data_IF_953517250392
#
_entry.id   IF_953517250392
#
_cell.length_a   1.000
_cell.length_b   1.000
_cell.length_c   1.000
_cell.angle_alpha   90.00
_cell.angle_beta   90.00
_cell.angle_gamma   90.00
#
_symmetry.space_group_name_H-M   'P 1'
#
loop_
_entity.id
_entity.type
_entity.pdbx_description
1 polymer ?
#
# COMPACT_ATOMS: atom_id res chain seq x y z
N UNK A 1 19.95 -31.08 -8.54
CA UNK A 1 19.88 -31.27 -6.95
C UNK A 1 19.23 -29.91 -6.54
N UNK A 2 19.03 -28.67 -6.78
CA UNK A 2 18.14 -27.51 -6.05
C UNK A 2 16.94 -27.43 -6.22
N UNK A 3 16.17 -28.45 -7.30
CA UNK A 3 15.02 -28.50 -7.21
C UNK A 3 14.53 -29.98 -6.26
N UNK A 4 14.96 -31.13 -6.33
CA UNK A 4 15.22 -31.93 -5.05
C UNK A 4 15.32 -31.59 -3.58
N UNK A 5 15.96 -30.71 -3.21
CA UNK A 5 16.22 -30.29 -2.30
C UNK A 5 15.35 -28.90 -1.51
N UNK A 6 14.54 -28.38 -2.64
CA UNK A 6 13.52 -27.54 -1.93
C UNK A 6 12.09 -28.25 -1.83
N UNK A 7 11.91 -28.96 -3.16
CA UNK A 7 10.96 -30.49 -2.64
C UNK A 7 11.12 -30.94 -1.88
N UNK A 8 12.14 -31.43 -0.91
CA UNK A 8 12.54 -32.06 0.23
C UNK A 8 11.96 -31.19 1.48
N UNK A 9 12.70 -29.89 1.29
CA UNK A 9 12.29 -29.13 2.21
C UNK A 9 10.94 -28.55 2.65
N UNK A 10 10.32 -28.69 1.02
CA UNK A 10 8.64 -28.32 0.98
C UNK A 10 8.04 -29.44 1.40
N UNK A 11 8.14 -30.78 1.41
CA UNK A 11 7.80 -32.07 1.50
C UNK A 11 7.01 -32.50 0.36
N UNK A 12 7.31 -31.84 -0.75
CA UNK A 12 6.76 -32.12 -2.22
C UNK A 12 7.24 -33.39 -2.96
N UNK A 13 8.21 -34.06 -2.43
CA UNK A 13 8.38 -35.37 -3.40
C UNK A 13 7.41 -36.70 -3.33
N UNK A 14 6.43 -36.65 -2.81
CA UNK A 14 5.91 -37.61 -2.86
C UNK A 14 4.81 -37.27 -4.22
N UNK A 15 4.67 -38.37 -5.44
CA UNK A 15 3.93 -37.79 -6.35
C UNK A 15 2.58 -37.97 -6.10
N UNK A 16 1.68 -38.68 -5.02
CA UNK A 16 0.54 -38.67 -5.08
C UNK A 16 -0.32 -37.41 -4.17
N UNK A 17 1.23 -36.99 -3.04
CA UNK A 17 0.48 -35.35 -2.65
C UNK A 17 0.84 -33.87 -3.90
N UNK A 18 1.08 -34.61 -4.31
CA UNK A 18 2.02 -33.12 -5.03
C UNK A 18 0.89 -31.86 -5.35
N UNK A 19 0.90 -30.72 -5.15
CA UNK A 19 0.43 -29.29 -4.85
C UNK A 19 -0.21 -29.64 -6.26
N UNK A 20 -1.61 -29.36 -6.40
CA UNK A 20 -1.96 -28.74 -7.40
C UNK A 20 -1.55 -27.84 -8.45
N UNK A 21 -1.00 -26.46 -7.34
CA UNK A 21 -0.54 -25.11 -7.66
C UNK A 21 0.92 -25.32 -8.80
N UNK A 22 1.80 -26.68 -8.57
CA UNK A 22 2.44 -27.00 -9.59
C UNK A 22 2.36 -27.64 -10.76
N UNK A 23 1.36 -27.54 -10.81
CA UNK A 23 0.89 -27.91 -12.21
C UNK A 23 0.11 -26.24 -13.58
N UNK A 24 0.08 -25.34 -12.94
CA UNK A 24 0.16 -24.14 -13.66
C UNK A 24 0.72 -23.99 -14.73
N UNK A 25 0.14 -23.94 -16.08
CA UNK A 25 0.79 -23.77 -17.27
C UNK A 25 1.26 -21.74 -17.27
N UNK A 26 2.28 -22.37 -18.41
CA UNK A 26 2.38 -20.97 -19.16
C UNK A 26 1.65 -20.70 -20.02
N UNK A 27 0.77 -20.56 -20.32
CA UNK A 27 -0.11 -20.23 -21.62
C UNK A 27 -1.53 -19.68 -20.34
N UNK A 28 -1.63 -20.16 -19.29
CA UNK A 28 -2.73 -19.65 -18.66
C UNK A 28 -1.94 -18.02 -18.04
N UNK A 29 -0.97 -17.77 -18.15
CA UNK A 29 -0.41 -16.77 -17.23
C UNK A 29 -0.12 -15.42 -18.38
N UNK A 30 -0.02 -15.64 -20.32
CA UNK A 30 -0.45 -15.19 -21.01
C UNK A 30 -1.45 -14.62 -21.15
N UNK A 31 -2.98 -15.24 -21.05
CA UNK A 31 -4.23 -15.06 -21.44
C UNK A 31 -4.56 -14.09 -20.37
N UNK A 32 -3.83 -14.03 -19.14
CA UNK A 32 -3.96 -13.16 -17.67
C UNK A 32 -3.02 -11.62 -17.75
N UNK A 33 -2.61 -11.79 -18.57
CA UNK A 33 -1.57 -10.44 -18.90
C UNK A 33 -2.38 -9.83 -20.53
N UNK A 34 -2.75 -10.26 -21.11
CA UNK A 34 -3.91 -9.93 -21.83
C UNK A 34 -5.15 -9.21 -21.40
N UNK A 35 -5.76 -9.69 -20.24
CA UNK A 35 -6.44 -9.68 -19.23
C UNK A 35 -6.26 -8.29 -18.77
N UNK A 36 -4.63 -8.20 -17.90
CA UNK A 36 -4.01 -7.27 -17.23
C UNK A 36 -3.75 -5.75 -17.84
N UNK A 37 -3.93 -5.75 -18.93
CA UNK A 37 -3.45 -4.33 -20.12
C UNK A 37 -4.86 -3.44 -20.41
N UNK A 38 -5.69 -4.23 -20.03
CA UNK A 38 -7.33 -3.11 -20.10
C UNK A 38 -6.90 -2.09 -19.19
N UNK A 39 -6.74 -0.87 -19.58
CA UNK A 39 -7.11 0.39 -18.39
C UNK A 39 -8.22 0.13 -17.53
N UNK A 40 -8.07 0.77 -16.51
CA UNK A 40 -8.49 0.95 -15.10
C UNK A 40 -10.03 1.52 -15.45
N UNK A 41 -10.13 2.17 -16.58
CA UNK A 41 -11.52 3.24 -16.68
C UNK A 41 -12.14 1.91 -18.34
N UNK A 42 -10.83 1.34 -18.45
CA UNK A 42 -12.28 0.59 -19.38
C UNK A 42 -12.65 -1.10 -18.58
N UNK A 43 -12.76 -1.05 -17.14
CA UNK A 43 -12.97 -2.38 -16.79
C UNK A 43 -14.77 -2.36 -16.84
N UNK A 44 -15.36 -3.05 -17.26
CA UNK A 44 -16.77 -3.23 -17.45
C UNK A 44 -17.29 -2.93 -15.92
N UNK A 45 -18.28 -1.93 -15.47
CA UNK A 45 -19.36 -1.92 -14.26
C UNK A 45 -20.34 -2.46 -14.66
N UNK A 46 -21.06 -2.92 -13.79
CA UNK A 46 -22.62 -3.50 -13.69
C UNK A 46 -23.57 -2.73 -13.35
N UNK A 47 -23.20 -1.70 -12.44
CA UNK A 47 -24.29 -0.29 -11.82
C UNK A 47 -23.20 0.96 -11.63
N UNK A 48 -24.14 1.99 -11.46
CA UNK A 48 -23.28 3.26 -11.93
C UNK A 48 -22.69 3.36 -10.19
N UNK A 49 -23.28 2.98 -9.49
CA UNK A 49 -23.08 3.05 -7.84
C UNK A 49 -22.14 1.78 -7.55
N UNK A 50 -20.63 2.37 -6.67
CA UNK A 50 -19.69 1.42 -7.23
C UNK A 50 -19.96 0.13 -5.86
N UNK A 51 -20.87 0.23 -5.21
CA UNK A 51 -21.42 -0.99 -4.18
C UNK A 51 -22.39 -1.74 -5.06
N UNK A 52 -23.15 -1.65 -5.50
CA UNK A 52 -23.83 -1.55 -6.07
C UNK A 52 -23.41 -2.69 -7.27
N UNK A 53 -22.53 -2.52 -8.03
CA UNK A 53 -21.51 -3.08 -8.87
C UNK A 53 -20.67 -3.90 -8.18
N UNK A 54 -20.42 -3.64 -7.05
CA UNK A 54 -19.46 -4.97 -6.30
C UNK A 54 -20.67 -6.16 -5.88
N UNK A 55 -21.84 -5.65 -5.57
CA UNK A 55 -22.52 -6.88 -5.33
C UNK A 55 -23.23 -7.38 -6.07
N UNK A 56 -23.22 -7.05 -7.18
CA UNK A 56 -23.39 -7.47 -8.26
C UNK A 56 -21.93 -8.70 -8.97
N UNK A 57 -21.00 -8.18 -8.74
CA UNK A 57 -19.68 -8.72 -9.72
C UNK A 57 -19.54 -10.16 -8.35
N UNK A 58 -19.97 -10.06 -6.94
CA UNK A 58 -20.03 -10.78 -5.97
C UNK A 58 -20.73 -12.15 -6.32
N UNK A 59 -21.91 -11.62 -6.96
CA UNK A 59 -23.21 -12.88 -7.25
C UNK A 59 -22.79 -13.73 -8.72
N UNK A 60 -21.87 -12.71 -9.31
CA UNK A 60 -21.10 -13.52 -10.37
C UNK A 60 -20.21 -14.29 -10.15
N UNK A 61 -18.82 -14.14 -9.13
CA UNK A 61 -17.82 -14.95 -9.05
C UNK A 61 -18.71 -16.14 -8.20
N UNK A 62 -19.39 -15.85 -7.26
CA UNK A 62 -20.01 -16.60 -6.08
C UNK A 62 -20.72 -17.75 -7.00
N UNK A 63 -21.19 -17.51 -8.59
CA UNK A 63 -21.45 -18.70 -9.15
C UNK A 63 -20.57 -19.40 -10.06
N UNK A 64 -19.15 -18.28 -10.43
CA UNK A 64 -18.06 -18.95 -11.21
C UNK A 64 -17.00 -19.99 -10.86
N UNK A 65 -16.83 -19.18 -9.42
CA UNK A 65 -15.85 -19.96 -8.53
C UNK A 65 -16.40 -19.88 -7.15
N UNK A 66 -17.53 -20.98 -6.95
CA UNK A 66 -18.12 -21.27 -5.63
C UNK A 66 -17.12 -22.04 -4.38
N UNK A 67 -16.25 -21.76 -4.71
CA UNK A 67 -15.79 -22.63 -3.28
C UNK A 67 -14.40 -21.34 -2.98
N UNK A 68 -14.51 -20.34 -3.74
CA UNK A 68 -13.30 -19.09 -3.50
C UNK A 68 -14.25 -18.60 -2.14
N UNK A 69 -13.39 -17.92 -1.39
CA UNK A 69 -13.93 -17.09 -0.01
C UNK A 69 -14.33 -15.54 -0.45
N UNK A 70 -15.52 -15.18 -0.59
CA UNK A 70 -15.85 -14.03 -1.15
C UNK A 70 -16.89 -13.50 -0.06
N UNK A 71 -16.67 -12.14 0.32
CA UNK A 71 -17.58 -11.53 1.08
C UNK A 71 -17.89 -9.94 0.47
N UNK A 72 -18.67 -9.30 0.58
CA UNK A 72 -19.55 -8.00 0.95
C UNK A 72 -20.09 -7.58 1.22
N UNK A 73 -20.36 -6.46 2.21
CA UNK A 73 -21.18 -5.65 3.18
C UNK A 73 -20.72 -4.63 3.67
N UNK A 74 -21.98 -3.74 3.23
CA UNK A 74 -21.52 -2.05 3.01
C UNK A 74 -22.85 -1.58 3.93
N UNK A 75 -22.80 -1.18 4.61
CA UNK A 75 -24.43 -0.40 5.44
C UNK A 75 -24.85 0.38 4.54
N UNK A 76 -24.09 1.27 3.88
CA UNK A 76 -24.75 2.68 2.81
C UNK A 76 -24.55 2.89 1.56
N UNK A 77 -25.03 3.00 0.46
CA UNK A 77 -24.71 2.42 -0.40
C UNK A 77 -24.01 4.18 -1.59
N UNK A 78 -24.34 5.27 -0.78
CA UNK A 78 -23.98 6.12 -0.96
C UNK A 78 -22.56 6.90 -0.34
N UNK A 79 -22.86 6.80 0.96
CA UNK A 79 -22.13 7.28 2.14
C UNK A 79 -21.81 5.92 3.10
N UNK A 80 -21.04 5.37 2.63
CA UNK A 80 -20.47 4.09 3.88
C UNK A 80 -20.24 4.73 4.78
N UNK A 81 -20.61 3.98 5.93
CA UNK A 81 -19.84 4.41 7.53
C UNK A 81 -19.31 3.32 7.89
N UNK A 82 -19.84 1.72 7.24
CA UNK A 82 -18.80 0.57 6.95
C UNK A 82 -19.05 -0.24 6.25
N UNK A 83 -17.87 -0.15 5.63
CA UNK A 83 -17.94 -1.51 4.13
C UNK A 83 -16.69 -2.52 4.92
N UNK A 84 -17.46 -3.86 4.80
CA UNK A 84 -16.49 -5.09 4.41
C UNK A 84 -16.01 -5.77 3.68
N UNK A 85 -15.16 -5.96 2.58
CA UNK A 85 -14.96 -6.89 2.09
C UNK A 85 -13.37 -7.93 2.20
N UNK A 86 -13.75 -9.02 1.59
CA UNK A 86 -12.53 -10.10 1.67
C UNK A 86 -12.78 -10.83 0.26
N UNK A 87 -11.50 -11.24 -0.20
CA UNK A 87 -11.81 -12.89 -1.21
C UNK A 87 -10.13 -13.22 -0.95
N UNK A 88 -10.14 -14.23 -1.02
CA UNK A 88 -9.61 -15.18 -0.96
C UNK A 88 -10.13 -16.49 -2.11
N UNK A 89 -9.00 -16.97 -2.99
CA UNK A 89 -9.42 -17.63 -4.17
C UNK A 89 -8.49 -19.28 -3.29
N UNK A 90 -9.29 -20.33 -4.02
CA UNK A 90 -9.57 -21.61 -3.42
C UNK A 90 -7.98 -22.15 -3.61
N UNK A 91 -7.43 -22.13 -5.37
CA UNK A 91 -6.00 -22.21 -5.65
C UNK A 91 -5.69 -22.03 -4.63
N UNK A 92 -5.09 -21.03 -3.51
CA UNK A 92 -4.53 -20.97 -3.01
C UNK A 92 -4.41 -21.74 -1.69
N UNK A 93 -5.39 -23.04 -1.24
CA UNK A 93 -5.69 -23.69 -0.38
C UNK A 93 -4.38 -24.95 0.09
N UNK A 94 -4.09 -24.66 -0.89
CA UNK A 94 -2.72 -26.35 -0.84
C UNK A 94 -1.67 -24.91 -0.67
N UNK A 95 -1.46 -24.49 -1.26
CA UNK A 95 -0.15 -23.19 -0.28
C UNK A 95 -0.74 -23.13 0.66
N UNK A 96 -1.50 -22.49 1.30
CA UNK A 96 -2.26 -21.75 2.73
C UNK A 96 -1.57 -23.15 3.71
N UNK A 97 -1.83 -24.56 3.46
CA UNK A 97 -1.59 -25.42 4.59
C UNK A 97 -0.41 -25.69 4.59
N UNK A 98 0.59 -25.54 4.15
CA UNK A 98 2.03 -25.17 3.93
C UNK A 98 3.07 -24.49 4.49
N UNK A 99 2.49 -22.87 4.19
CA UNK A 99 3.20 -21.93 4.76
C UNK A 99 3.02 -21.69 5.94
N UNK A 100 4.58 -21.60 7.05
CA UNK A 100 4.45 -21.58 8.23
C UNK A 100 3.78 -20.20 8.91
N UNK A 101 4.79 -18.97 7.66
CA UNK A 101 4.72 -17.61 8.27
C UNK A 101 4.23 -16.70 7.24
N UNK A 102 2.77 -15.82 7.63
CA UNK A 102 2.05 -14.99 7.55
C UNK A 102 2.22 -13.78 7.38
N UNK A 103 2.39 -12.53 6.59
CA UNK A 103 2.84 -11.47 6.29
C UNK A 103 2.02 -10.45 6.32
N UNK A 104 1.02 -9.70 7.30
CA UNK A 104 0.25 -8.71 7.06
C UNK A 104 0.92 -7.23 7.01
N UNK A 105 -0.18 -6.44 6.19
CA UNK A 105 0.38 -5.09 5.94
C UNK A 105 -0.97 -4.27 5.38
N UNK A 106 -1.23 -3.02 5.85
CA UNK A 106 -2.26 -2.21 4.84
C UNK A 106 -1.68 -1.22 4.03
N UNK A 107 -2.27 -0.78 2.83
CA UNK A 107 -2.29 0.01 1.91
C UNK A 107 -3.11 1.09 1.96
N UNK A 108 -2.27 2.63 2.07
CA UNK A 108 -3.16 4.00 2.29
C UNK A 108 -3.51 4.33 0.52
N UNK A 109 -4.36 5.36 0.17
CA UNK A 109 -4.86 6.17 -0.53
C UNK A 109 -5.35 5.40 -2.08
N UNK A 110 -5.13 4.07 -1.69
CA UNK A 110 -5.46 3.14 -2.95
C UNK A 110 -6.98 3.66 -3.47
N UNK A 111 -7.86 3.57 -2.67
CA UNK A 111 -9.08 3.13 -2.48
C UNK A 111 -9.91 4.64 -1.88
N UNK A 112 -11.32 5.14 -2.25
CA UNK A 112 -12.25 5.73 -1.70
C UNK A 112 -12.12 6.42 -0.13
N UNK A 113 -12.52 7.37 0.35
CA UNK A 113 -13.44 7.24 2.02
C UNK A 113 -12.45 6.73 2.83
N UNK A 114 -10.82 6.68 2.73
CA UNK A 114 -9.60 6.53 3.01
C UNK A 114 -9.83 4.79 3.72
N UNK A 115 -10.46 3.98 2.91
CA UNK A 115 -10.82 2.61 3.31
C UNK A 115 -8.80 2.14 2.95
N UNK A 116 -8.92 1.22 4.06
CA UNK A 116 -7.16 0.75 4.28
C UNK A 116 -7.81 -0.63 3.48
N UNK A 117 -6.67 -1.15 2.57
CA UNK A 117 -6.55 -2.63 1.55
C UNK A 117 -5.58 -2.94 2.13
N UNK A 118 -5.85 -4.35 2.75
CA UNK A 118 -4.75 -5.06 3.90
C UNK A 118 -4.54 -6.69 2.45
N UNK A 119 -3.35 -7.10 2.76
CA UNK A 119 -3.10 -8.49 2.22
C UNK A 119 -2.15 -8.98 3.15
N UNK A 120 -2.84 -10.71 3.52
CA UNK A 120 -2.29 -11.65 3.96
C UNK A 120 -1.40 -12.32 2.75
N UNK A 121 0.15 -12.05 3.18
CA UNK A 121 0.72 -12.22 1.99
C UNK A 121 1.93 -13.75 2.88
N UNK A 122 2.09 -14.75 1.82
CA UNK A 122 3.18 -15.99 2.11
C UNK A 122 3.79 -15.73 1.27
N UNK A 123 5.33 -16.55 1.58
CA UNK A 123 6.56 -16.58 0.74
C UNK A 123 7.14 -17.70 1.20
N UNK A 124 7.58 -18.43 0.11
CA UNK A 124 8.45 -19.73 0.50
C UNK A 124 9.50 -19.64 -0.17
N UNK A 125 10.46 -20.07 0.60
CA UNK A 125 12.04 -20.06 0.30
C UNK A 125 12.55 -19.23 -1.34
N UNK A 126 13.76 -18.64 -1.54
CA UNK A 126 13.72 -18.47 -3.32
C UNK A 126 12.54 -17.75 -3.73
N UNK A 127 11.25 -17.95 -3.20
CA UNK A 127 10.20 -17.24 -4.51
C UNK A 127 9.91 -15.71 -4.15
N UNK A 128 9.51 -15.13 -4.75
CA UNK A 128 8.68 -14.03 -4.45
C UNK A 128 7.51 -13.97 -3.48
N UNK A 129 7.59 -12.89 -2.61
CA UNK A 129 6.42 -13.03 -1.74
C UNK A 129 5.00 -12.79 -2.42
N UNK A 130 3.62 -13.48 -2.26
CA UNK A 130 2.82 -13.65 -3.18
C UNK A 130 1.52 -13.38 -1.61
N UNK A 131 0.35 -12.83 -2.23
CA UNK A 131 -0.96 -12.67 -1.53
C UNK A 131 -1.97 -14.11 -1.63
N UNK A 132 -2.13 -14.45 -0.59
CA UNK A 132 -3.00 -15.28 -0.42
C UNK A 132 -4.67 -15.08 0.37
N UNK A 133 -4.64 -14.06 0.81
CA UNK A 133 -5.69 -13.24 1.21
C UNK A 133 -6.19 -11.94 1.26
N UNK A 134 -7.11 -11.43 0.48
CA UNK A 134 -7.28 -9.86 0.33
C UNK A 134 -8.53 -9.41 0.72
N UNK A 135 -8.52 -8.44 1.47
CA UNK A 135 -9.68 -7.57 2.46
C UNK A 135 -9.34 -5.93 3.01
N UNK A 136 -10.74 -5.21 2.74
CA UNK A 136 -10.76 -4.06 2.85
C UNK A 136 -11.93 -4.12 4.02
N UNK A 137 -11.42 -3.02 4.94
CA UNK A 137 -12.37 -2.34 6.47
C UNK A 137 -12.41 -0.96 6.05
N UNK A 138 -13.84 -1.21 6.55
CA UNK A 138 -13.83 0.72 6.89
C UNK A 138 -14.97 0.38 8.06
N UNK A 139 -14.88 1.16 9.06
CA UNK A 139 -13.46 1.73 9.58
C UNK A 139 -12.62 0.62 9.63
N UNK A 140 -11.08 1.61 9.86
CA UNK A 140 -10.21 0.31 10.55
C UNK A 140 -10.46 0.59 11.77
N UNK A 141 -10.91 -1.00 12.39
CA UNK A 141 -10.70 -1.31 13.71
C UNK A 141 -9.99 -2.34 13.94
N UNK A 142 -10.07 -3.33 15.08
CA UNK A 142 -9.22 -4.68 15.37
C UNK A 142 -10.23 -5.56 15.46
N UNK A 143 -12.03 -5.09 15.04
CA UNK A 143 -12.90 -6.21 15.34
C UNK A 143 -13.01 -6.81 14.01
N UNK A 144 -12.79 -5.07 13.01
CA UNK A 144 -13.07 -5.52 11.72
C UNK A 144 -12.08 -6.10 10.76
N UNK A 145 -11.09 -5.99 11.40
CA UNK A 145 -9.73 -6.75 10.91
C UNK A 145 -9.68 -8.44 11.41
N UNK A 146 -10.03 -8.82 12.55
CA UNK A 146 -10.45 -9.90 13.57
C UNK A 146 -11.54 -10.85 12.77
N UNK A 147 -12.50 -10.11 12.19
CA UNK A 147 -13.50 -10.71 11.75
C UNK A 147 -12.91 -11.14 9.98
N UNK A 148 -12.71 -10.66 9.17
CA UNK A 148 -11.76 -10.93 8.13
C UNK A 148 -10.54 -12.20 8.59
N UNK A 149 -9.62 -11.81 9.68
CA UNK A 149 -8.88 -13.07 9.46
C UNK A 149 -9.32 -14.22 10.21
N UNK A 150 -10.31 -14.30 11.02
CA UNK A 150 -11.49 -15.32 10.91
C UNK A 150 -12.05 -16.50 10.43
N UNK A 151 -12.82 -15.26 9.29
CA UNK A 151 -13.42 -15.90 8.07
C UNK A 151 -12.03 -16.71 7.06
N UNK A 152 -10.94 -16.02 7.15
CA UNK A 152 -10.20 -16.98 5.76
C UNK A 152 -9.35 -17.97 6.82
N UNK A 153 -9.09 -17.93 8.10
CA UNK A 153 -8.51 -19.52 8.46
C UNK A 153 -9.43 -20.27 8.55
N UNK A 154 -10.66 -19.89 9.26
CA UNK A 154 -11.99 -20.98 9.21
C UNK A 154 -11.85 -21.34 8.06
N UNK A 155 -12.04 -20.46 7.13
CA UNK A 155 -12.43 -21.05 5.19
C UNK A 155 -11.56 -21.95 5.05
N UNK A 156 -10.59 -21.53 5.21
CA UNK A 156 -8.92 -22.17 4.82
C UNK A 156 -8.99 -23.78 5.62
N UNK A 157 -9.48 -23.91 6.47
CA UNK A 157 -8.86 -24.71 8.09
C UNK A 157 -7.69 -25.00 8.31
N UNK A 158 -7.15 -23.96 8.50
CA UNK A 158 -5.44 -24.06 8.91
C UNK A 158 -5.42 -22.81 10.37
N UNK A 159 -4.72 -23.43 11.81
CA UNK A 159 -4.31 -22.74 12.70
C UNK A 159 -3.48 -22.03 12.45
N UNK A 160 -2.87 -20.26 12.51
CA UNK A 160 -1.61 -19.58 12.10
C UNK A 160 -0.94 -20.08 13.14
N UNK A 161 0.24 -20.16 13.04
CA UNK A 161 1.25 -19.79 14.15
C UNK A 161 2.47 -19.08 14.07
N UNK A 162 2.70 -18.38 13.26
CA UNK A 162 3.25 -17.14 12.73
C UNK A 162 2.80 -16.34 12.22
N UNK A 163 2.82 -14.71 12.62
CA UNK A 163 2.26 -13.91 12.22
C UNK A 163 3.75 -12.72 11.41
N UNK A 164 3.91 -11.83 10.62
CA UNK A 164 4.45 -10.75 10.93
C UNK A 164 4.02 -9.53 10.05
N UNK A 165 3.70 -8.61 10.93
CA UNK A 165 3.12 -7.16 10.97
C UNK A 165 4.01 -6.30 11.09
N UNK A 166 3.73 -4.78 10.67
CA UNK A 166 4.04 -3.81 11.57
C UNK A 166 3.70 -3.49 12.75
N UNK A 167 4.45 -2.06 13.81
CA UNK A 167 3.79 -2.11 14.65
C UNK A 167 2.44 -1.54 15.03
N UNK A 168 1.45 -1.87 14.46
CA UNK A 168 0.44 -1.16 14.57
C UNK A 168 -0.60 -1.98 14.99
N UNK A 169 -1.51 -1.21 16.17
CA UNK A 169 -1.76 -1.74 17.42
C UNK A 169 -3.09 -2.47 16.58
N UNK A 170 -4.45 -2.20 15.96
CA UNK A 170 -5.32 -2.76 15.57
C UNK A 170 -4.94 -3.81 14.65
N UNK A 171 -3.60 -4.27 14.18
CA UNK A 171 -3.35 -5.36 13.63
C UNK A 171 -3.00 -5.84 14.53
N UNK A 172 -2.56 -5.85 15.35
CA UNK A 172 -1.73 -7.14 16.69
C UNK A 172 -3.19 -7.03 17.07
N UNK A 173 -3.98 -6.64 18.48
CA UNK A 173 -4.77 -6.89 19.08
C UNK A 173 -5.98 -8.00 17.80
N UNK A 174 -6.41 -7.13 16.48
CA UNK A 174 -7.17 -8.69 15.44
C UNK A 174 -6.62 -9.59 15.82
N UNK A 175 -4.94 -10.00 15.20
CA UNK A 175 -4.47 -10.88 15.80
C UNK A 175 -4.82 -12.22 17.13
N UNK A 176 -3.92 -11.02 17.74
CA UNK A 176 -3.96 -11.96 19.57
C UNK A 176 -4.91 -12.11 19.65
N UNK A 177 -5.82 -11.42 19.53
CA UNK A 177 -7.55 -11.90 20.22
C UNK A 177 -8.56 -12.81 19.47
N UNK A 178 -7.24 -13.16 18.30
CA UNK A 178 -8.19 -14.12 16.94
C UNK A 178 -8.03 -15.34 17.37
N UNK A 179 -6.09 -15.21 17.45
CA UNK A 179 -5.46 -17.08 17.58
C UNK A 179 -4.26 -16.59 18.78
N UNK A 180 -4.77 -16.44 19.93
CA UNK A 180 -4.09 -16.82 21.40
C UNK A 180 -2.68 -17.18 21.36
N UNK A 181 -2.66 -18.27 20.72
CA UNK A 181 -1.34 -19.47 20.73
C UNK A 181 -0.20 -18.60 19.70
N UNK A 182 -0.64 -17.54 18.75
CA UNK A 182 0.47 -17.27 17.34
C UNK A 182 1.52 -16.25 18.07
N UNK A 183 2.17 -16.55 17.32
CA UNK A 183 3.97 -16.37 17.62
C UNK A 183 3.70 -14.33 16.64
N UNK A 184 3.21 -13.52 16.97
CA UNK A 184 3.45 -12.56 16.37
C UNK A 184 4.60 -11.78 16.27
N UNK A 185 5.28 -11.72 15.34
CA UNK A 185 6.58 -10.70 15.12
C UNK A 185 6.31 -9.42 14.36
N UNK A 186 7.32 -8.64 14.47
CA UNK A 186 7.22 -7.19 14.41
C UNK A 186 8.28 -6.92 13.04
N UNK A 187 7.78 -6.51 12.03
CA UNK A 187 8.78 -5.96 10.69
C UNK A 187 9.59 -5.32 11.07
N UNK A 188 10.83 -5.47 11.02
CA UNK A 188 12.00 -5.12 11.55
C UNK A 188 12.64 -3.26 10.61
N UNK A 189 11.90 -3.46 9.37
CA UNK A 189 11.89 -2.09 8.70
C UNK A 189 10.86 -1.39 9.23
N UNK A 190 9.93 -1.70 9.66
CA UNK A 190 9.06 -1.14 10.51
C UNK A 190 9.61 -0.58 11.80
N UNK A 191 9.94 -1.42 13.06
CA UNK A 191 10.61 -1.15 14.37
C UNK A 191 11.48 0.06 13.59
N UNK A 192 13.02 -0.43 12.62
CA UNK A 192 13.69 0.99 12.89
C UNK A 192 13.35 1.69 12.43
N UNK A 193 12.30 2.14 11.19
CA UNK A 193 11.66 3.43 11.00
C UNK A 193 11.22 4.42 12.26
N UNK A 194 10.62 3.19 13.02
CA UNK A 194 9.89 4.07 13.98
C UNK A 194 10.75 4.48 15.08
N UNK A 195 11.68 3.63 15.18
CA UNK A 195 13.14 4.42 16.37
C UNK A 195 13.42 5.73 15.74
N UNK A 196 13.76 5.34 14.21
CA UNK A 196 14.59 6.67 13.80
C UNK A 196 14.13 8.00 13.81
N UNK A 197 12.53 7.42 13.38
CA UNK A 197 11.57 8.66 13.55
C UNK A 197 11.59 9.51 15.27
N UNK A 198 11.63 8.52 15.82
CA UNK A 198 11.74 9.13 17.39
C UNK A 198 12.94 9.62 17.72
N UNK A 199 13.96 8.87 17.20
CA UNK A 199 15.32 9.44 17.44
C UNK A 199 15.77 10.65 17.39
N UNK A 200 15.21 10.94 15.70
CA UNK A 200 15.32 12.44 15.38
C UNK A 200 14.89 13.70 16.37
N UNK A 201 13.93 13.26 17.31
CA UNK A 201 13.11 14.16 18.10
C UNK A 201 14.50 15.07 19.22
N UNK A 202 15.25 13.87 19.78
CA UNK A 202 16.16 14.07 20.41
C UNK A 202 17.70 14.87 20.47
N UNK A 203 18.29 15.91 20.40
CA UNK A 203 19.38 16.58 20.29
C UNK A 203 20.68 15.97 20.90
N UNK A 204 20.33 14.31 20.78
CA UNK A 204 22.23 13.74 20.78
C UNK A 204 22.73 13.97 19.89
N UNK A 205 24.20 13.87 20.25
CA UNK A 205 25.20 14.00 19.31
C UNK A 205 25.24 13.11 18.43
N UNK A 206 26.02 13.33 17.43
CA UNK A 206 25.72 12.60 16.25
C UNK A 206 26.60 11.07 16.39
N UNK A 207 27.76 10.94 16.98
CA UNK A 207 28.15 9.87 17.69
C UNK A 207 27.21 8.79 18.16
N UNK A 208 26.24 9.50 19.63
CA UNK A 208 25.29 8.75 20.05
C UNK A 208 24.27 8.34 18.81
N UNK A 209 23.87 8.86 18.12
CA UNK A 209 22.76 8.60 17.18
C UNK A 209 23.56 7.37 16.41
N UNK A 210 24.75 7.54 16.06
CA UNK A 210 25.07 6.25 15.44
C UNK A 210 25.22 4.89 15.77
N UNK A 211 25.87 5.26 17.36
CA UNK A 211 25.96 3.93 18.55
C UNK A 211 24.45 3.52 18.45
N UNK A 212 23.73 4.32 19.23
CA UNK A 212 22.15 4.24 19.21
C UNK A 212 21.25 3.16 17.78
N UNK A 213 22.12 3.64 16.54
CA UNK A 213 21.03 3.11 15.56
C UNK A 213 21.87 1.36 15.12
N UNK A 214 23.33 1.82 15.49
CA UNK A 214 23.64 0.87 15.21
C UNK A 214 23.69 -0.54 15.94
N UNK A 215 23.55 0.11 17.36
CA UNK A 215 22.55 -1.39 17.98
C UNK A 215 21.41 -1.56 18.09
N UNK A 216 20.58 -0.91 17.32
CA UNK A 216 19.41 -1.40 17.12
C UNK A 216 19.11 -2.10 16.11
N UNK A 217 19.92 -1.90 14.99
CA UNK A 217 20.14 -2.66 13.68
C UNK A 217 20.20 -3.69 13.91
N UNK A 218 21.76 -3.83 14.60
CA UNK A 218 21.90 -5.05 15.22
C UNK A 218 21.02 -6.28 15.86
N UNK A 219 20.37 -5.57 16.88
CA UNK A 219 19.25 -6.17 17.44
C UNK A 219 18.14 -6.49 16.31
N UNK A 220 17.95 -6.01 15.43
CA UNK A 220 16.71 -6.61 14.44
C UNK A 220 17.04 -6.93 13.01
N UNK A 221 18.34 -7.05 12.73
CA UNK A 221 18.97 -7.63 11.30
C UNK A 221 19.99 -8.71 11.83
N UNK A 222 20.94 -8.25 12.63
CA UNK A 222 21.99 -9.77 13.09
C UNK A 222 21.54 -10.72 13.19
N UNK A 223 21.60 -11.35 12.09
CA UNK A 223 21.51 -13.09 11.46
C UNK A 223 22.26 -13.84 12.61
N UNK A 224 23.52 -13.64 12.72
CA UNK A 224 24.51 -14.51 13.93
C UNK A 224 24.09 -13.98 15.43
N UNK A 225 22.88 -13.29 15.55
CA UNK A 225 23.41 -12.80 17.30
C UNK A 225 22.20 -13.67 17.77
N UNK A 226 23.07 -13.97 18.77
CA UNK A 226 22.91 -14.65 20.06
C UNK A 226 21.69 -14.11 20.77
N UNK A 227 21.16 -14.55 21.29
CA UNK A 227 19.72 -14.38 22.68
C UNK A 227 20.66 -13.64 23.78
N UNK A 228 21.76 -14.28 24.33
CA UNK A 228 22.84 -13.91 25.02
C UNK A 228 23.41 -12.64 24.55
N UNK A 229 22.94 -12.12 23.16
CA UNK A 229 23.55 -10.90 23.50
C UNK A 229 22.62 -9.56 23.55
N UNK A 230 21.34 -10.02 23.72
CA UNK A 230 20.18 -8.92 23.32
C UNK A 230 20.21 -8.10 24.79
N UNK A 231 20.16 -8.55 26.03
CA UNK A 231 20.75 -8.10 27.74
C UNK A 231 21.65 -6.87 27.17
N UNK A 232 22.80 -7.68 27.19
CA UNK A 232 24.03 -6.52 26.96
C UNK A 232 24.06 -5.43 26.30
N UNK A 233 23.55 -5.71 24.45
CA UNK A 233 22.93 -4.41 24.00
C UNK A 233 22.14 -3.30 24.16
N UNK A 234 21.15 -3.76 25.15
CA UNK A 234 20.09 -3.06 25.67
C UNK A 234 20.89 -2.14 26.40
N UNK A 235 21.90 -2.62 27.34
CA UNK A 235 22.39 -2.08 28.73
C UNK A 235 23.06 -0.69 28.17
N UNK A 236 24.16 -0.81 27.13
CA UNK A 236 24.51 0.03 26.18
C UNK A 236 23.47 1.06 25.71
N UNK A 237 22.36 0.59 24.91
CA UNK A 237 20.95 1.35 24.62
C UNK A 237 20.71 2.49 25.61
N UNK A 238 20.82 1.84 26.48
CA UNK A 238 20.05 2.31 28.01
C UNK A 238 21.26 3.55 28.90
N UNK A 239 22.60 3.07 28.58
CA UNK A 239 23.82 4.17 29.30
C UNK A 239 23.43 5.31 28.24
N UNK A 240 23.44 5.16 26.66
CA UNK A 240 23.14 6.55 25.98
C UNK A 240 21.72 7.06 26.47
N UNK A 241 20.68 6.62 26.27
CA UNK A 241 19.45 6.91 26.27
C UNK A 241 19.00 7.67 27.74
N UNK A 242 19.44 7.53 28.75
CA UNK A 242 19.79 8.08 30.09
C UNK A 242 20.15 9.64 29.95
N UNK A 243 20.61 10.09 28.79
CA UNK A 243 20.75 11.45 28.44
C UNK A 243 19.28 12.46 28.14
N UNK A 244 18.37 11.58 27.97
CA UNK A 244 16.94 12.11 27.60
C UNK A 244 16.06 10.74 28.43
N UNK A 245 15.70 11.05 29.76
CA UNK A 245 14.66 10.15 30.55
C UNK A 245 13.86 10.04 29.81
N UNK A 246 12.69 10.66 28.97
CA UNK A 246 11.75 10.26 28.15
C UNK A 246 12.30 9.46 27.03
N UNK A 247 13.20 9.77 26.47
CA UNK A 247 14.09 8.71 25.23
C UNK A 247 14.40 7.06 25.97
N UNK A 248 14.46 7.19 27.33
CA UNK A 248 14.97 5.95 27.69
C UNK A 248 13.87 5.18 28.59
N UNK A 249 12.99 5.83 28.81
CA UNK A 249 11.64 5.48 29.14
C UNK A 249 10.37 4.70 27.72
N UNK A 250 10.75 5.52 27.05
CA UNK A 250 10.80 5.06 24.93
C UNK A 250 11.01 4.10 24.79
N UNK A 251 12.58 3.69 24.93
CA UNK A 251 13.16 2.44 24.69
C UNK A 251 12.74 1.35 25.63
N UNK A 252 12.73 1.48 27.10
CA UNK A 252 12.22 0.40 27.81
C UNK A 252 10.68 -0.06 27.25
N UNK A 253 9.68 0.93 27.35
CA UNK A 253 7.96 0.42 27.21
C UNK A 253 8.03 -0.10 25.64
N UNK A 254 8.58 0.35 24.74
CA UNK A 254 8.31 -0.33 23.08
C UNK A 254 9.14 -1.23 22.82
N UNK A 255 10.47 -1.24 23.21
CA UNK A 255 11.58 -1.56 22.51
C UNK A 255 11.70 -2.99 23.01
N UNK A 256 12.29 -2.98 24.52
CA UNK A 256 12.54 -4.10 25.45
C UNK A 256 11.72 -4.70 26.49
N UNK A 257 10.78 -4.07 26.46
CA UNK A 257 9.13 -5.18 26.98
C UNK A 257 8.48 -5.60 26.08
N UNK A 258 9.07 -5.79 24.46
CA UNK A 258 8.55 -6.39 23.18
C UNK A 258 9.52 -6.74 22.41
N UNK A 259 10.94 -7.65 23.36
CA UNK A 259 12.22 -8.02 22.39
C UNK A 259 11.73 -9.08 21.61
N UNK A 260 10.79 -9.68 22.56
CA UNK A 260 11.00 -11.16 21.49
C UNK A 260 10.31 -11.27 20.17
N UNK A 261 9.34 -10.23 20.08
CA UNK A 261 8.77 -9.40 18.61
C UNK A 261 9.38 -8.94 17.64
N UNK A 262 10.67 -8.72 18.02
CA UNK A 262 11.08 -8.13 17.34
C UNK A 262 12.73 -8.45 17.10
N UNK A 263 13.40 -8.81 18.10
CA UNK A 263 14.54 -9.22 17.69
C UNK A 263 14.66 -9.99 16.88
N UNK A 264 16.02 -10.33 16.37
CA UNK A 264 16.21 -11.37 15.28
C UNK A 264 16.26 -12.55 15.79
N UNK A 265 17.10 -12.92 16.54
CA UNK A 265 17.64 -13.61 17.25
C UNK A 265 16.69 -14.91 18.57
N UNK A 266 15.26 -14.26 18.44
CA UNK A 266 14.02 -14.59 19.17
C UNK A 266 13.49 -15.54 17.70
N UNK A 267 13.66 -15.23 16.58
CA UNK A 267 12.92 -15.68 15.77
C UNK A 267 13.82 -17.23 15.51
N UNK A 268 12.53 -18.37 14.83
CA UNK A 268 12.58 -19.61 14.33
C UNK A 268 13.79 -19.64 13.00
N UNK A 269 14.95 -20.05 12.82
CA UNK A 269 16.15 -20.18 11.97
C UNK A 269 15.33 -20.53 10.40
N UNK A 270 13.95 -20.92 10.45
CA UNK A 270 13.80 -21.09 8.92
C UNK A 270 12.66 -20.41 8.76
N UNK A 271 12.26 -19.33 9.48
CA UNK A 271 11.52 -18.32 9.06
C UNK A 271 12.07 -17.34 7.89
N UNK A 272 11.25 -16.66 7.32
CA UNK A 272 11.76 -15.67 6.69
C UNK A 272 12.27 -14.32 6.61
N UNK A 273 13.64 -14.27 6.66
CA UNK A 273 14.49 -13.32 6.98
C UNK A 273 13.92 -12.07 6.49
N UNK A 274 13.77 -11.98 5.50
CA UNK A 274 13.34 -10.54 4.69
C UNK A 274 12.36 -10.12 4.98
N UNK A 275 12.75 -8.75 5.98
CA UNK A 275 11.29 -8.06 6.87
C UNK A 275 10.78 -7.44 5.56
N UNK A 276 11.04 -7.14 4.51
CA UNK A 276 10.35 -6.40 3.57
C UNK A 276 9.05 -7.16 2.84
N UNK A 277 8.96 -7.89 2.92
CA UNK A 277 7.93 -8.65 1.71
C UNK A 277 6.50 -7.76 1.81
N UNK A 278 5.81 -7.64 2.93
CA UNK A 278 4.34 -7.11 2.74
C UNK A 278 4.37 -5.41 2.07
N UNK A 279 6.04 -4.71 2.18
CA UNK A 279 6.24 -3.74 1.78
C UNK A 279 6.42 -4.17 0.60
N UNK A 280 6.90 -4.63 -0.32
CA UNK A 280 7.39 -4.87 -1.50
C UNK A 280 6.42 -5.52 -2.56
N UNK A 281 5.21 -5.95 -2.08
CA UNK A 281 4.13 -6.39 -2.59
C UNK A 281 3.00 -5.50 -2.72
N UNK A 282 3.21 -4.35 -1.55
CA UNK A 282 2.18 -3.40 -1.27
C UNK A 282 2.37 -2.17 -2.51
N UNK A 283 4.26 -2.12 -2.62
CA UNK A 283 4.50 -1.01 -3.69
C UNK A 283 4.45 -1.97 -5.34
N UNK A 284 4.23 -3.06 -5.08
CA UNK A 284 3.92 -3.76 -6.72
C UNK A 284 2.49 -3.63 -6.80
N UNK A 285 1.60 -3.77 -5.91
CA UNK A 285 0.13 -3.71 -6.23
C UNK A 285 -0.27 -2.49 -6.60
N UNK A 286 0.36 -1.47 -6.06
CA UNK A 286 -0.09 -0.02 -5.88
C UNK A 286 0.43 0.74 -7.19
N UNK A 287 1.52 0.51 -7.42
CA UNK A 287 2.45 1.13 -8.39
C UNK A 287 1.93 0.58 -9.65
N UNK A 288 2.54 -0.62 -9.55
CA UNK A 288 2.75 -2.11 -10.91
C UNK A 288 1.05 -1.87 -11.71
N UNK A 289 0.84 -2.73 -10.42
CA UNK A 289 -1.19 -3.23 -10.86
C UNK A 289 -2.36 -2.38 -11.53
N UNK A 290 -1.84 -1.09 -10.18
CA UNK A 290 -2.76 -0.26 -10.21
C UNK A 290 -2.48 1.48 -10.38
N UNK A 291 -1.13 1.08 -11.06
CA UNK A 291 -0.64 2.50 -12.08
C UNK A 291 -0.44 3.54 -10.76
N UNK A 292 -0.60 3.21 -10.00
CA UNK A 292 0.09 5.04 -9.11
C UNK A 292 -1.62 5.63 -8.68
N UNK A 293 -2.49 5.17 -8.97
CA UNK A 293 -4.02 5.73 -8.99
C UNK A 293 -3.97 5.94 -7.73
N UNK A 294 -4.57 6.71 -7.49
CA UNK A 294 -5.53 7.67 -6.10
C UNK A 294 -6.48 7.20 -6.07
N UNK A 295 -7.27 6.89 -4.78
CA UNK A 295 -9.06 7.48 -4.84
C UNK A 295 -9.42 6.27 -6.05
N UNK A 296 -9.31 5.24 -6.18
CA UNK A 296 -10.15 4.18 -6.95
C UNK A 296 -11.74 4.06 -6.55
N UNK A 297 -12.30 4.35 -7.59
CA UNK A 297 -13.68 3.25 -7.29
C UNK A 297 -13.38 1.55 -7.05
N UNK A 298 -14.34 1.69 -6.29
CA UNK A 298 -14.33 0.60 -5.29
C UNK A 298 -14.39 -0.80 -6.12
N UNK A 299 -15.84 -0.94 -6.77
CA UNK A 299 -15.99 -1.81 -8.32
C UNK A 299 -14.74 -2.24 -8.76
N UNK A 300 -14.34 -0.78 -9.87
CA UNK A 300 -13.22 -1.13 -10.50
C UNK A 300 -11.92 -2.35 -9.90
N UNK A 301 -11.72 -2.00 -8.54
CA UNK A 301 -10.48 -1.96 -7.66
C UNK A 301 -10.90 -3.82 -7.21
N UNK A 302 -12.10 -4.09 -6.85
CA UNK A 302 -12.33 -5.23 -6.74
C UNK A 302 -12.60 -6.27 -7.66
N UNK A 303 -12.79 -5.72 -9.06
CA UNK A 303 -12.53 -6.44 -10.18
C UNK A 303 -11.55 -6.87 -11.17
N UNK A 304 -10.84 -5.71 -10.97
CA UNK A 304 -9.29 -5.96 -11.22
C UNK A 304 -8.46 -7.04 -10.18
N UNK A 305 -8.96 -6.47 -8.93
CA UNK A 305 -8.29 -7.37 -7.90
C UNK A 305 -8.17 -9.16 -8.20
N UNK A 306 -9.83 -9.60 -8.30
CA UNK A 306 -9.90 -10.88 -8.56
C UNK A 306 -9.56 -11.21 -9.81
N UNK A 307 -10.17 -10.54 -11.08
CA UNK A 307 -10.15 -11.26 -12.24
C UNK A 307 -8.59 -10.97 -12.89
N UNK A 308 -7.79 -10.37 -12.31
CA UNK A 308 -6.25 -10.21 -13.05
C UNK A 308 -4.93 -10.56 -11.79
N UNK A 309 -5.36 -9.49 -10.51
CA UNK A 309 -4.18 -9.54 -9.82
C UNK A 309 -4.09 -10.92 -9.17
N UNK A 310 -5.13 -11.64 -8.23
CA UNK A 310 -5.11 -12.38 -7.63
C UNK A 310 -4.38 -13.96 -8.59
N UNK A 311 -4.91 -14.37 -9.62
CA UNK A 311 -4.52 -15.30 -10.55
C UNK A 311 -3.36 -14.81 -11.19
N UNK A 312 -2.90 -13.54 -11.20
CA UNK A 312 -1.30 -13.29 -11.84
C UNK A 312 -0.18 -13.70 -10.70
N UNK A 313 -0.51 -13.41 -9.62
CA UNK A 313 0.56 -14.30 -8.55
C UNK A 313 0.28 -15.92 -8.46
N UNK A 314 -0.94 -16.08 -8.26
CA UNK A 314 -0.76 -17.79 -8.33
C UNK A 314 -0.12 -18.48 -9.41
N UNK A 315 -0.01 -17.80 -10.92
CA UNK A 315 0.89 -18.56 -11.90
C UNK A 315 2.27 -17.84 -11.89
N UNK A 316 2.38 -17.39 -11.35
CA UNK A 316 3.97 -17.21 -11.29
C UNK A 316 4.33 -18.02 -9.80
N UNK A 317 3.72 -18.52 -8.73
CA UNK A 317 4.66 -19.48 -7.91
C UNK A 317 5.07 -20.56 -8.49
N UNK A 318 4.69 -21.27 -9.77
CA UNK A 318 5.26 -22.43 -10.13
C UNK A 318 6.56 -21.91 -10.47
N UNK A 319 6.58 -20.88 -11.40
CA UNK A 319 7.66 -19.95 -12.00
C UNK A 319 8.95 -20.13 -10.94
N UNK A 320 8.59 -19.11 -9.87
CA UNK A 320 9.71 -19.01 -9.00
C UNK A 320 10.25 -19.85 -8.42
N UNK A 321 9.45 -21.02 -8.45
CA UNK A 321 9.60 -22.35 -7.49
C UNK A 321 11.00 -22.98 -8.67
N UNK A 322 10.73 -22.79 -10.22
CA UNK A 322 11.28 -23.44 -10.88
C UNK A 322 12.22 -23.10 -11.57
N UNK A 323 12.29 -21.81 -11.51
CA UNK A 323 13.21 -21.25 -12.48
C UNK A 323 14.18 -20.06 -11.42
N UNK A 324 15.49 -20.81 -11.20
CA UNK A 324 16.56 -19.67 -10.64
C UNK A 324 16.67 -18.63 -11.30
N UNK A 325 15.98 -18.66 -12.64
CA UNK A 325 16.55 -17.00 -13.34
C UNK A 325 15.00 -16.22 -13.30
N UNK A 326 15.74 -14.83 -13.22
CA UNK A 326 14.81 -13.50 -13.12
C UNK A 326 13.77 -13.72 -14.03
N UNK A 327 12.64 -13.80 -13.65
CA UNK A 327 11.70 -13.54 -14.86
C UNK A 327 11.25 -12.01 -14.62
N UNK A 328 11.39 -11.57 -15.41
CA UNK A 328 11.42 -10.34 -16.00
C UNK A 328 9.93 -9.80 -15.13
N UNK A 329 9.43 -8.46 -13.84
CA UNK A 329 8.50 -8.14 -14.00
C UNK A 329 7.51 -7.83 -15.38
N UNK A 330 5.98 -8.53 -15.44
CA UNK A 330 5.58 -7.82 -16.36
C UNK A 330 5.87 -6.48 -16.46
N UNK A 331 5.91 -5.81 -17.95
CA UNK A 331 5.66 -4.53 -18.11
C UNK A 331 5.32 -3.67 -17.71
N UNK A 332 5.67 -2.20 -16.60
CA UNK A 332 4.26 -1.52 -16.62
C UNK A 332 3.34 -0.70 -17.27
N UNK A 333 2.15 -0.50 -17.43
CA UNK A 333 1.07 -0.31 -17.74
C UNK A 333 1.76 1.31 -17.47
N UNK A 334 2.45 1.73 -18.66
CA UNK A 334 3.26 3.40 -19.17
C UNK A 334 3.55 3.50 -18.00
N UNK A 335 5.25 4.54 -18.52
CA UNK A 335 5.57 5.29 -17.48
C UNK A 335 5.43 5.55 -16.14
N UNK A 336 6.32 5.46 -15.26
CA UNK A 336 6.14 5.74 -13.54
C UNK A 336 6.02 6.67 -13.92
N UNK A 337 4.60 7.35 -13.07
CA UNK A 337 4.25 8.94 -13.16
C UNK A 337 5.42 9.21 -12.02
N UNK A 338 6.26 10.34 -11.95
CA UNK A 338 6.89 10.81 -11.12
C UNK A 338 6.29 11.06 -10.11
N UNK A 339 6.93 10.81 -8.97
CA UNK A 339 5.96 11.19 -7.03
C UNK A 339 5.51 12.45 -7.50
N UNK A 340 4.48 12.99 -8.20
CA UNK A 340 4.17 14.22 -7.97
C UNK A 340 3.26 14.28 -6.71
N UNK A 341 4.21 14.26 -5.69
CA UNK A 341 3.92 15.06 -4.51
C UNK A 341 3.37 16.20 -4.29
N UNK A 342 1.97 16.26 -4.89
CA UNK A 342 1.24 17.53 -4.34
C UNK A 342 1.31 17.84 -2.87
N UNK A 343 2.41 18.71 -2.55
CA UNK A 343 2.82 19.36 -1.32
C UNK A 343 2.10 20.52 -1.95
N UNK A 344 0.54 20.57 -1.04
CA UNK A 344 -0.09 21.83 -1.60
C UNK A 344 1.41 22.98 -0.24
N UNK A 345 1.52 23.59 -0.72
CA UNK A 345 2.86 24.57 -0.66
C UNK A 345 2.53 25.05 1.02
N UNK A 346 3.41 24.99 2.07
CA UNK A 346 2.75 25.48 3.24
C UNK A 346 2.92 26.69 3.38
N UNK A 347 2.47 28.01 2.19
CA UNK A 347 1.88 29.39 2.00
C UNK A 347 0.44 28.82 1.58
N UNK A 348 0.02 28.03 0.62
CA UNK A 348 -1.05 27.61 0.08
C UNK A 348 -1.96 27.17 1.76
N UNK A 349 -1.66 26.28 2.46
CA UNK A 349 -1.61 26.00 3.67
C UNK A 349 -2.40 26.95 4.11
N UNK A 350 -1.47 28.25 5.16
CA UNK A 350 -1.61 29.33 5.56
C UNK A 350 -2.74 30.05 4.46
N UNK A 351 -2.73 30.65 3.63
CA UNK A 351 -3.62 31.32 2.87
C UNK A 351 -5.09 30.73 3.03
N UNK A 352 -5.28 29.24 2.92
CA UNK A 352 -6.76 28.58 3.22
C UNK A 352 -6.56 28.77 4.69
N UNK A 353 -6.48 28.61 5.80
CA UNK A 353 -6.30 28.70 6.96
C UNK A 353 -6.73 30.01 7.27
N UNK A 354 -6.38 30.46 6.81
CA UNK A 354 -6.69 32.61 7.37
C UNK A 354 -7.88 33.00 6.66
N UNK A 355 -8.27 32.41 5.33
CA UNK A 355 -9.67 32.73 4.58
C UNK A 355 -10.22 31.36 5.57
N UNK A 356 -10.35 30.45 5.92
CA UNK A 356 -10.96 29.84 7.40
C UNK A 356 -11.46 30.36 8.21
N UNK A 357 -10.62 31.07 8.66
CA UNK A 357 -10.31 31.88 10.16
C UNK A 357 -11.04 33.05 9.51
N UNK A 358 -11.28 33.70 8.61
CA UNK A 358 -11.65 34.78 8.23
C UNK A 358 -13.66 34.75 7.79
N UNK A 359 -13.88 33.12 7.58
CA UNK A 359 -15.30 32.44 7.47
C UNK A 359 -16.07 32.26 8.86
N UNK A 360 -15.21 31.67 9.86
CA UNK A 360 -15.85 31.88 10.79
C UNK A 360 -16.45 33.13 11.69
N UNK A 361 -15.11 33.78 11.22
CA UNK A 361 -15.44 34.77 12.46
C UNK A 361 -16.44 36.01 11.60
N UNK A 362 -16.70 35.96 10.64
CA UNK A 362 -17.83 36.47 9.86
C UNK A 362 -19.50 35.69 9.95
N UNK A 363 -19.14 34.31 10.28
CA UNK A 363 -20.30 33.60 10.21
C UNK A 363 -20.88 33.57 11.62
N UNK A 364 -21.87 33.87 11.86
CA UNK A 364 -22.53 33.51 13.12
C UNK A 364 -23.73 32.11 12.63
N UNK A 365 -22.87 31.11 13.43
CA UNK A 365 -23.35 29.66 13.28
C UNK A 365 -24.18 29.50 11.96
N UNK A 366 -23.60 28.80 11.14
CA UNK A 366 -24.34 27.79 10.27
C UNK A 366 -23.03 27.08 9.89
N UNK A 367 -22.99 25.36 10.58
CA UNK A 367 -21.81 24.30 9.89
C UNK A 367 -21.96 24.14 8.66
N UNK A 368 -23.38 23.79 8.13
CA UNK A 368 -23.95 23.69 6.54
C UNK A 368 -23.40 24.86 5.75
N UNK A 369 -23.50 26.04 6.21
CA UNK A 369 -23.36 26.98 5.20
C UNK A 369 -21.59 27.12 4.56
N UNK A 370 -20.84 26.85 5.82
CA UNK A 370 -19.23 26.43 6.17
C UNK A 370 -18.89 25.37 5.51
N UNK A 371 -19.56 24.41 5.46
CA UNK A 371 -19.28 23.08 4.80
C UNK A 371 -19.24 23.31 3.13
N UNK A 372 -20.68 23.81 2.80
CA UNK A 372 -20.90 24.30 1.13
C UNK A 372 -19.82 25.07 0.89
N UNK A 373 -19.18 26.31 1.71
CA UNK A 373 -18.19 26.95 1.19
C UNK A 373 -17.27 26.02 1.23
N UNK A 374 -16.49 25.15 2.09
CA UNK A 374 -15.72 24.59 2.32
C UNK A 374 -15.11 23.18 0.52
N UNK A 375 -16.28 22.67 0.66
CA UNK A 375 -16.93 21.82 -0.81
C UNK A 375 -16.50 22.44 -1.81
N UNK A 376 -17.32 23.97 -1.93
CA UNK A 376 -17.43 24.84 -3.22
C UNK A 376 -15.43 24.94 -3.39
N UNK A 377 -14.56 25.68 -2.76
CA UNK A 377 -13.42 25.94 -2.24
C UNK A 377 -12.43 24.82 -2.84
N UNK A 378 -12.29 23.26 -2.14
CA UNK A 378 -12.35 22.21 -2.58
C UNK A 378 -12.13 21.97 -4.16
N UNK A 379 -13.61 22.28 -4.71
CA UNK A 379 -13.81 22.08 -6.07
C UNK A 379 -13.26 22.93 -6.90
N UNK A 380 -12.84 24.59 -6.83
CA UNK A 380 -12.31 25.06 -7.52
C UNK A 380 -10.44 25.28 -7.26
N UNK A 381 -10.33 24.33 -6.23
CA UNK A 381 -8.59 24.01 -5.78
C UNK A 381 -8.69 23.18 -6.91
N UNK A 382 -9.07 21.99 -6.69
CA UNK A 382 -9.37 20.84 -7.85
C UNK A 382 -9.03 21.33 -9.77
N UNK A 383 -10.38 22.44 -9.82
CA UNK A 383 -10.37 22.35 -10.79
C UNK A 383 -8.76 23.54 -11.33
N UNK A 384 -8.23 24.67 -10.25
CA UNK A 384 -7.08 24.76 -10.72
C UNK A 384 -5.94 24.08 -10.95
N UNK A 385 -5.91 23.08 -10.07
CA UNK A 385 -5.08 22.33 -9.87
C UNK A 385 -5.00 21.26 -11.84
N UNK A 386 -6.34 20.64 -12.22
CA UNK A 386 -6.53 20.43 -13.33
C UNK A 386 -6.19 21.15 -14.20
N UNK A 387 -6.35 22.49 -14.30
CA UNK A 387 -6.27 23.71 -15.60
C UNK A 387 -4.59 23.39 -15.99
N UNK A 388 -3.73 23.63 -14.22
CA UNK A 388 -1.95 24.15 -14.55
C UNK A 388 -1.69 22.46 -15.08
N UNK A 389 -2.21 21.24 -14.80
CA UNK A 389 -1.73 19.96 -15.24
C UNK A 389 -2.42 20.11 -16.52
N UNK A 390 -3.67 20.30 -17.60
CA UNK A 390 -3.84 20.71 -18.27
C UNK A 390 -2.96 21.40 -19.45
N UNK A 391 -2.42 22.49 -19.20
CA UNK A 391 -1.64 23.41 -19.39
C UNK A 391 0.01 22.76 -19.99
N UNK A 392 0.31 22.48 -18.51
CA UNK A 392 1.58 21.67 -18.58
C UNK A 392 1.84 20.76 -19.74
N UNK A 393 0.69 19.97 -19.92
CA UNK A 393 0.19 19.17 -20.96
C UNK A 393 0.71 19.04 -21.90
N UNK A 394 -0.32 20.21 -21.99
CA UNK A 394 -0.38 20.57 -23.72
C UNK A 394 1.17 21.53 -23.91
N UNK A 395 1.61 21.73 -23.55
CA UNK A 395 2.73 22.74 -24.00
C UNK A 395 4.21 21.47 -23.53
N UNK A 396 3.86 20.66 -22.82
CA UNK A 396 5.30 19.67 -22.68
C UNK A 396 5.42 18.91 -24.19
N UNK A 397 4.18 18.92 -24.77
CA UNK A 397 3.84 17.81 -26.27
C UNK A 397 4.41 18.80 -27.34
N UNK A 398 4.90 19.55 -27.08
CA UNK A 398 4.84 20.75 -28.43
C UNK A 398 6.55 20.32 -28.89
N UNK A 399 6.59 20.07 -30.29
CA UNK A 399 7.86 20.19 -30.31
C UNK A 399 8.58 21.52 -30.73
N UNK A 400 8.99 21.81 -29.50
CA UNK A 400 9.97 23.25 -29.32
C UNK A 400 11.01 23.32 -28.75
N UNK A 401 12.35 24.09 -28.75
CA UNK A 401 13.56 23.63 -28.28
C UNK A 401 13.43 23.70 -26.45
N UNK A 402 14.22 22.62 -25.79
CA UNK A 402 13.91 22.72 -24.54
C UNK A 402 14.24 23.99 -23.31
N UNK A 403 14.88 24.59 -24.04
CA UNK A 403 14.98 26.28 -23.12
C UNK A 403 13.57 26.96 -23.46
N UNK A 404 13.04 27.02 -24.14
CA UNK A 404 11.61 27.82 -24.68
C UNK A 404 10.61 26.87 -23.83
N UNK A 405 10.98 25.69 -23.66
CA UNK A 405 9.90 24.65 -23.11
C UNK A 405 10.43 25.10 -21.35
N UNK A 406 11.26 24.72 -21.00
CA UNK A 406 11.50 25.08 -19.52
C UNK A 406 11.10 26.29 -19.17
N UNK A 407 11.16 27.79 -19.83
CA UNK A 407 10.60 28.84 -19.62
C UNK A 407 9.03 29.41 -19.41
N UNK A 408 8.28 28.46 -20.82
CA UNK A 408 7.28 28.08 -20.64
C UNK A 408 6.29 27.01 -18.85
N UNK A 409 6.91 26.24 -18.69
CA UNK A 409 6.80 25.61 -17.91
C UNK A 409 7.15 26.39 -16.65
N UNK A 410 8.14 27.31 -16.11
CA UNK A 410 8.42 28.42 -15.12
C UNK A 410 7.17 29.16 -14.95
N UNK A 411 6.71 29.51 -15.94
CA UNK A 411 5.79 30.74 -16.27
C UNK A 411 4.55 29.92 -15.90
N UNK A 412 4.08 28.86 -16.15
CA UNK A 412 2.74 28.49 -15.83
C UNK A 412 2.71 27.40 -14.46
N UNK A 413 4.05 27.44 -13.79
CA UNK A 413 4.29 27.28 -12.44
C UNK A 413 4.16 28.23 -11.70
N UNK A 414 4.35 29.61 -12.38
CA UNK A 414 4.30 31.19 -11.47
C UNK A 414 2.61 31.38 -11.12
N UNK A 415 2.08 30.61 -12.62
CA UNK A 415 0.90 31.58 -12.41
C UNK A 415 -0.05 30.31 -11.54
N UNK A 416 0.42 29.16 -11.73
CA UNK A 416 -0.24 28.22 -10.50
C UNK A 416 -0.36 28.42 -9.01
N UNK A 417 0.21 29.69 -8.81
CA UNK A 417 0.94 30.22 -7.57
C UNK A 417 -0.27 31.33 -6.92
N UNK A 418 -1.13 31.53 -8.36
CA UNK A 418 -2.54 32.43 -7.69
C UNK A 418 -3.57 32.04 -7.03
N UNK A 419 -4.56 32.32 -6.94
CA UNK A 419 -5.52 31.96 -6.28
C UNK A 419 -6.26 31.05 -7.05
N UNK A 420 -7.41 29.94 -6.62
CA UNK A 420 -7.85 28.86 -7.51
C UNK A 420 -8.72 29.47 -8.50
N UNK A 421 -9.68 30.54 -8.05
CA UNK A 421 -10.86 31.47 -8.40
C UNK A 421 -10.09 31.69 -10.10
N UNK A 422 -8.86 32.71 -9.78
CA UNK A 422 -8.34 33.31 -10.39
C UNK A 422 -7.16 32.59 -11.93
N UNK A 423 -6.92 31.49 -11.39
CA UNK A 423 -6.51 30.41 -12.27
C UNK A 423 -7.36 30.09 -13.11
N UNK A 424 -8.90 29.52 -12.33
CA UNK A 424 -9.64 29.23 -13.33
C UNK A 424 -10.30 30.09 -14.65
N UNK A 425 -10.42 31.26 -14.10
CA UNK A 425 -10.60 32.03 -14.91
C UNK A 425 -9.81 32.93 -15.97
N UNK A 426 -8.80 32.86 -15.55
CA UNK A 426 -7.68 33.83 -16.33
C UNK A 426 -6.95 32.19 -17.07
N UNK A 427 -7.08 31.03 -16.96
CA UNK A 427 -6.91 30.11 -17.76
C UNK A 427 -6.49 29.97 -19.63
N UNK A 428 -7.43 30.35 -19.77
CA UNK A 428 -7.71 30.65 -21.56
C UNK A 428 -6.25 31.99 -21.78
N UNK A 429 -6.73 32.87 -21.57
CA UNK A 429 -6.21 34.07 -21.53
C UNK A 429 -4.55 34.10 -21.34
N UNK A 430 -4.04 33.32 -20.19
CA UNK A 430 -2.49 32.96 -19.78
C UNK A 430 -2.27 32.14 -21.44
N UNK A 431 -2.87 30.97 -21.38
CA UNK A 431 -2.39 29.99 -22.03
C UNK A 431 -2.39 30.68 -23.74
N UNK A 432 -3.48 31.88 -24.05
CA UNK A 432 -3.29 32.64 -25.42
C UNK A 432 -1.98 33.09 -25.07
N UNK A 433 -1.78 33.93 -24.28
CA UNK A 433 -0.40 34.91 -24.21
C UNK A 433 0.70 34.67 -24.05
N UNK A 434 1.21 33.30 -23.23
CA UNK A 434 2.19 32.23 -23.50
C UNK A 434 1.74 32.08 -25.15
N UNK A 435 1.15 31.75 -25.89
CA UNK A 435 0.94 31.27 -27.18
C UNK A 435 2.03 32.35 -28.08
N UNK A 436 1.27 33.55 -27.81
CA UNK A 436 1.56 34.69 -29.06
C UNK A 436 2.92 35.18 -28.26
N UNK A 437 3.22 34.88 -26.99
CA UNK A 437 4.90 35.73 -26.28
C UNK A 437 6.01 34.84 -27.19
N UNK A 438 6.00 33.25 -27.19
CA UNK A 438 6.68 32.57 -27.66
C UNK A 438 6.49 32.24 -29.23
N UNK A 439 5.61 33.32 -29.65
CA UNK A 439 5.05 32.92 -31.68
C UNK A 439 5.19 31.26 -31.83
N UNK A 440 4.48 30.54 -30.89
CA UNK A 440 3.96 28.85 -31.06
C UNK A 440 2.99 28.70 -32.06
N UNK A 441 3.01 28.62 -33.35
CA UNK A 441 2.63 28.05 -34.46
C UNK A 441 1.17 27.04 -33.31
N UNK A 442 0.02 27.25 -33.68
CA UNK A 442 -0.89 25.83 -33.01
C UNK A 442 -1.42 25.08 -34.57
N UNK A 443 -1.07 23.99 -34.49
CA UNK A 443 -1.40 22.88 -35.42
C UNK A 443 -2.66 22.33 -34.81
N UNK A 444 -4.11 23.25 -35.35
CA UNK A 444 -5.04 22.41 -34.86
C UNK A 444 -5.24 21.01 -35.53
N UNK A 445 -5.19 20.16 -35.06
CA UNK A 445 -5.12 18.21 -36.08
C UNK A 445 -7.04 18.28 -35.18
N UNK A 446 -7.48 18.47 -36.19
CA UNK A 446 -8.93 17.65 -36.53
C UNK A 446 -9.26 16.50 -35.62
#
# INVERSE_FOLDING_TARGET
>A
MAQIECDKKLDLDDPLNRPSFLNASSDQMKTIQEKGNKKIKGIQKYDDNQFKSTQLFKGIKEQESPKDLIYFDVDNYNKPKKLIFYYASFKFLDIIKIVKEHFIDATHSLLEFKMLFYMISAKFPNTHAFPIFQFVVYPNTSENIAFCLKAFFNWAKVKPKYFMSDCAQEIENAIINSFPEVILHWCAVHVMRAFRKNLKDYAFESSDKLILDTKMNYLAYGRNGKKEWIEPTFKKILEIAEKFPEFSKYIQNQWISNQERWTVSERDENLALTNNISESINKKIKYYYFGGTIFMRFDRFVMKLIDFIVPSFYYRIPQDIRLRDKIPNPLPSEKKPKKSTIRLDTEKCIMLTDKIKSLIVNSSANLNTLQLGLDDLLDKVVKAAKVQKRMTQYFSKLSIPMEIKLSILTQITEFGCNTPQFIVENAKYFQDKIITDFHLQIYTTL
#
